data_IF_694523807286
#
_entry.id   IF_694523807286
#
_cell.length_a   1.000
_cell.length_b   1.000
_cell.length_c   1.000
_cell.angle_alpha   90.00
_cell.angle_beta   90.00
_cell.angle_gamma   90.00
#
_symmetry.space_group_name_H-M   'P 1'
#
loop_
_entity.id
_entity.type
_entity.pdbx_description
1 polymer ?
#
# COMPACT_ATOMS: atom_id res chain seq x y z
N UNK A 1 -10.09 7.70 -5.96
CA UNK A 1 -9.19 7.12 -6.08
C UNK A 1 -9.38 6.15 -6.71
N UNK A 2 -8.63 6.49 -7.78
CA UNK A 2 -8.26 5.41 -8.64
C UNK A 2 -6.70 4.06 -8.03
N UNK A 3 -6.19 2.96 -9.13
CA UNK A 3 -5.09 2.87 -8.51
C UNK A 3 -4.07 4.00 -8.56
N UNK A 4 -3.94 4.30 -10.10
CA UNK A 4 -3.08 5.42 -10.40
C UNK A 4 -3.14 6.49 -9.44
N UNK A 5 -4.11 7.47 -8.69
CA UNK A 5 -4.21 8.08 -7.62
C UNK A 5 -3.59 7.50 -6.29
N UNK A 6 -3.47 6.71 -5.96
CA UNK A 6 -3.27 5.33 -4.75
C UNK A 6 -1.98 5.11 -4.51
N UNK A 7 -1.14 5.03 -5.99
CA UNK A 7 0.27 4.89 -6.26
C UNK A 7 0.84 5.96 -6.35
N UNK A 8 0.35 6.83 -6.99
CA UNK A 8 1.04 8.12 -6.59
C UNK A 8 1.25 9.02 -4.77
N UNK A 9 0.04 8.87 -4.83
CA UNK A 9 0.04 9.17 -3.29
C UNK A 9 1.32 8.31 -2.13
N UNK A 10 1.56 7.03 -2.48
CA UNK A 10 2.39 6.54 -1.67
C UNK A 10 3.93 6.09 -2.24
N UNK A 11 3.77 6.73 -3.79
CA UNK A 11 5.43 7.48 -3.83
C UNK A 11 5.55 8.73 -3.16
N UNK A 12 4.77 9.25 -3.43
CA UNK A 12 5.04 11.06 -3.20
C UNK A 12 4.97 10.88 -1.39
N UNK A 13 4.84 9.99 -0.49
CA UNK A 13 5.02 9.75 0.77
C UNK A 13 6.13 8.76 1.03
N UNK A 14 7.44 8.37 -0.01
CA UNK A 14 8.10 7.41 0.01
C UNK A 14 9.33 8.03 0.69
N UNK A 15 9.98 7.01 1.45
CA UNK A 15 11.32 7.86 1.99
C UNK A 15 12.42 6.96 1.85
N UNK A 16 13.43 6.92 0.77
CA UNK A 16 14.82 6.82 0.08
C UNK A 16 15.16 5.89 1.16
N UNK A 17 15.68 6.21 2.51
CA UNK A 17 16.36 6.14 3.55
C UNK A 17 15.62 4.62 4.45
N UNK A 18 14.74 5.19 4.46
CA UNK A 18 13.26 3.62 4.91
C UNK A 18 13.91 2.40 4.22
N UNK A 19 13.32 2.44 3.17
CA UNK A 19 13.21 1.71 1.68
C UNK A 19 14.68 0.86 1.76
N UNK A 20 16.04 1.46 1.87
CA UNK A 20 17.12 1.09 1.79
C UNK A 20 17.30 0.26 3.03
N UNK A 21 17.06 0.59 4.51
CA UNK A 21 16.90 0.32 5.17
C UNK A 21 15.80 -1.01 5.01
N UNK A 22 14.73 -1.44 5.00
CA UNK A 22 13.66 -2.29 4.70
C UNK A 22 14.23 -3.05 3.49
N UNK A 23 14.92 -3.25 2.52
CA UNK A 23 15.54 -3.98 1.41
C UNK A 23 16.70 -4.89 1.69
N UNK A 24 17.43 -3.62 3.05
CA UNK A 24 18.98 -4.52 3.57
C UNK A 24 18.05 -5.45 4.72
N UNK A 25 16.96 -5.30 5.00
CA UNK A 25 16.28 -6.42 6.47
C UNK A 25 15.51 -7.13 5.69
N UNK A 26 15.50 -7.73 4.23
CA UNK A 26 14.57 -8.67 3.69
C UNK A 26 13.52 -8.37 2.45
N UNK A 27 13.49 -6.99 2.93
CA UNK A 27 11.84 -6.21 2.05
C UNK A 27 12.25 -6.49 0.60
N UNK A 28 11.25 -7.03 -0.35
CA UNK A 28 11.60 -7.18 -1.60
C UNK A 28 12.43 -5.57 -2.22
N UNK A 29 12.89 -5.86 -3.20
CA UNK A 29 12.93 -4.17 -4.00
C UNK A 29 11.95 -3.14 -4.80
N UNK A 30 10.55 -4.11 -4.60
CA UNK A 30 9.37 -3.12 -5.01
C UNK A 30 8.88 -2.12 -4.14
N UNK A 31 9.52 -2.71 -2.98
CA UNK A 31 9.09 -1.34 -1.05
C UNK A 31 9.50 -0.13 -1.59
N UNK A 32 9.30 0.77 -1.27
CA UNK A 32 8.91 2.22 -1.26
C UNK A 32 9.17 2.71 -0.58
N UNK A 33 8.90 2.27 0.75
CA UNK A 33 9.56 2.62 1.99
C UNK A 33 8.80 4.02 2.73
N UNK A 34 6.92 3.65 2.70
CA UNK A 34 6.41 4.50 3.39
C UNK A 34 6.08 4.54 4.34
N UNK A 35 5.88 4.87 5.47
CA UNK A 35 5.36 4.93 6.38
C UNK A 35 3.92 4.50 7.01
N UNK A 36 3.98 3.74 8.06
CA UNK A 36 2.31 3.80 8.36
C UNK A 36 1.65 4.42 8.62
N UNK A 37 1.52 5.57 9.23
CA UNK A 37 0.95 6.64 9.02
C UNK A 37 0.26 7.59 7.58
N UNK A 38 0.59 8.13 7.05
CA UNK A 38 0.29 7.99 5.51
C UNK A 38 -0.72 6.54 4.62
N UNK A 39 -0.19 5.27 5.38
CA UNK A 39 -1.07 4.42 4.83
C UNK A 39 -2.20 4.33 5.56
N UNK A 40 -2.59 4.43 6.85
CA UNK A 40 -3.49 4.41 7.65
C UNK A 40 -4.42 5.72 7.41
N UNK A 41 -4.11 6.81 6.91
CA UNK A 41 -4.25 8.39 6.50
C UNK A 41 -5.71 8.02 5.32
N UNK A 42 -4.35 7.70 4.50
CA UNK A 42 -5.29 7.07 2.89
C UNK A 42 -6.08 6.17 3.39
N UNK A 43 -6.04 5.00 4.05
CA UNK A 43 -6.92 3.99 4.10
C UNK A 43 -8.48 4.50 4.52
N UNK A 44 -8.59 5.36 5.66
CA UNK A 44 -9.27 5.70 6.40
C UNK A 44 -10.30 6.77 4.91
N UNK A 45 -8.94 7.44 4.26
CA UNK A 45 -10.31 8.29 3.14
C UNK A 45 -10.58 7.70 2.21
N UNK A 46 -10.69 5.98 1.97
CA UNK A 46 -10.82 5.32 1.05
C UNK A 46 -11.74 4.65 1.44
N UNK A 47 -11.86 4.04 2.85
CA UNK A 47 -12.81 3.34 3.37
C UNK A 47 -12.73 2.10 2.49
N UNK A 48 -13.72 0.84 2.98
CA UNK A 48 -13.31 -0.67 2.51
C UNK A 48 -14.31 -0.44 0.79
N UNK A 49 -12.60 -0.93 0.03
CA UNK A 49 -13.07 -0.57 -1.29
C UNK A 49 -12.09 -2.12 -2.24
N UNK A 50 -13.01 -2.82 -2.17
CA UNK A 50 -11.85 -4.48 -2.50
C UNK A 50 -11.68 -4.76 -4.00
N UNK A 51 -12.33 -3.98 -4.44
CA UNK A 51 -11.49 -3.95 -6.54
C UNK A 51 -10.48 -3.68 -6.44
N UNK A 52 -10.22 -2.03 -5.87
CA UNK A 52 -8.85 -1.43 -5.24
C UNK A 52 -8.09 -2.05 -5.42
N UNK A 53 -8.02 -2.69 -3.88
CA UNK A 53 -7.57 -4.16 -2.88
C UNK A 53 -6.73 -4.61 -3.69
N UNK A 54 -7.79 -5.46 -4.70
CA UNK A 54 -6.76 -6.58 -5.56
C UNK A 54 -6.05 -6.46 -6.75
N UNK A 55 -6.05 -5.10 -6.78
CA UNK A 55 -5.55 -4.12 -7.96
C UNK A 55 -4.10 -4.19 -7.36
N UNK A 56 -4.08 -3.62 -6.16
CA UNK A 56 -3.01 -3.23 -5.29
C UNK A 56 -1.91 -4.30 -5.02
N UNK A 57 -3.16 -5.04 -4.87
CA UNK A 57 -2.33 -6.39 -4.37
C UNK A 57 -1.40 -7.49 -5.56
N UNK A 58 -1.89 -6.49 -6.65
CA UNK A 58 -0.92 -7.01 -8.28
C UNK A 58 -0.01 -6.67 -8.01
N UNK A 59 0.02 -5.58 -7.47
CA UNK A 59 1.38 -4.41 -7.80
C UNK A 59 2.79 -4.99 -7.19
N UNK A 60 2.44 -6.15 -6.25
CA UNK A 60 4.08 -6.41 -5.45
C UNK A 60 4.43 -5.92 -4.73
N UNK A 61 4.08 -4.03 -4.01
CA UNK A 61 4.39 -2.98 -3.53
C UNK A 61 4.30 -3.61 -1.98
N UNK A 62 5.39 -3.99 -1.22
CA UNK A 62 4.83 -4.32 0.34
C UNK A 62 4.19 -3.10 0.85
N UNK A 63 4.30 -1.90 0.29
CA UNK A 63 3.52 -0.71 1.53
C UNK A 63 2.05 -0.71 0.60
N UNK A 64 1.71 -1.14 -0.27
CA UNK A 64 0.43 -0.88 -1.38
C UNK A 64 -0.07 -2.37 -0.48
N UNK A 65 0.65 -3.42 -0.57
CA UNK A 65 -0.07 -4.35 -0.05
C UNK A 65 -0.31 -3.93 1.44
N UNK A 66 0.30 -3.51 2.30
CA UNK A 66 -0.76 -3.17 3.62
C UNK A 66 -1.47 -2.40 3.59
N UNK A 67 -1.69 -1.24 2.33
CA UNK A 67 -3.21 -0.62 2.38
C UNK A 67 -4.16 -2.22 2.28
N UNK A 68 -3.73 -2.90 1.06
CA UNK A 68 -4.88 -3.57 0.82
C UNK A 68 -5.63 -4.04 2.04
N UNK A 69 -4.76 -4.39 3.40
CA UNK A 69 -5.45 -5.27 4.41
C UNK A 69 -6.29 -4.54 4.91
N UNK A 70 -6.23 -3.14 5.01
CA UNK A 70 -7.46 -2.01 5.38
C UNK A 70 -8.51 -2.11 4.36
N UNK A 71 -8.55 -1.82 3.01
CA UNK A 71 -9.25 -1.88 2.12
C UNK A 71 -10.32 -3.12 1.72
N UNK A 72 -9.73 -4.35 2.06
CA UNK A 72 -10.66 -5.48 1.82
C UNK A 72 -11.68 -5.63 2.62
N UNK A 73 -13.20 -6.06 1.47
CA UNK A 73 -14.32 -6.82 2.28
C UNK A 73 -13.65 -8.47 2.50
N UNK A 74 -13.96 -8.83 3.42
CA UNK A 74 -13.62 -10.02 4.17
C UNK A 74 -14.78 -11.05 3.72
N UNK A 75 -15.92 -10.10 3.41
CA UNK A 75 -17.40 -11.11 3.38
C UNK A 75 -17.24 -11.27 1.93
N UNK A 76 -16.69 -11.26 0.93
CA UNK A 76 -15.98 -10.97 -0.32
C UNK A 76 -15.27 -12.71 -0.51
N UNK A 77 -14.91 -12.94 0.45
CA UNK A 77 -13.94 -14.23 0.32
C UNK A 77 -14.45 -15.45 0.69
N UNK A 78 -15.81 -15.82 0.96
CA UNK A 78 -16.57 -16.31 1.17
C UNK A 78 -17.48 -17.32 0.33
#
# INVERSE_FOLDING_TARGET
>A
MTYEETMEFLKTHASPSRRKSMIKQGAPETTLGVTLGPVRKLAKTIGINHELALQLWKSEVVDAQLLVVMLLDPKKYR
#
